data_IF_601689996770
#
_entry.id   IF_601689996770
#
_cell.length_a   1.000
_cell.length_b   1.000
_cell.length_c   1.000
_cell.angle_alpha   90.00
_cell.angle_beta   90.00
_cell.angle_gamma   90.00
#
_symmetry.space_group_name_H-M   'P 1'
#
loop_
_entity.id
_entity.type
_entity.pdbx_description
1 polymer ?
#
# COMPACT_ATOMS: atom_id res chain seq x y z
N UNK A 1 -31.49 -12.16 51.63
CA UNK A 1 -32.11 -11.79 50.54
C UNK A 1 -31.17 -10.54 49.57
N UNK A 2 -30.71 -9.40 50.55
CA UNK A 2 -30.04 -8.13 50.34
C UNK A 2 -28.54 -8.86 49.65
N UNK A 3 -27.91 -9.62 50.45
CA UNK A 3 -26.58 -10.08 50.04
C UNK A 3 -26.26 -10.73 48.96
N UNK A 4 -27.38 -11.28 48.33
CA UNK A 4 -27.31 -11.67 46.91
C UNK A 4 -27.45 -10.42 45.39
N UNK A 5 -27.60 -9.50 46.30
CA UNK A 5 -28.07 -8.28 45.05
C UNK A 5 -26.99 -7.08 45.03
N UNK A 6 -25.87 -7.01 46.01
CA UNK A 6 -24.91 -6.53 45.90
C UNK A 6 -23.70 -7.41 45.71
N UNK A 7 -23.58 -8.53 45.64
CA UNK A 7 -22.70 -9.23 44.76
C UNK A 7 -23.20 -9.21 43.39
N UNK A 8 -23.98 -9.37 42.60
CA UNK A 8 -24.54 -9.41 41.56
C UNK A 8 -24.51 -7.81 40.45
N UNK A 9 -24.36 -6.81 41.85
CA UNK A 9 -24.57 -5.18 40.88
C UNK A 9 -23.05 -5.46 41.01
N UNK A 10 -22.28 -5.71 41.77
CA UNK A 10 -20.95 -5.70 41.61
C UNK A 10 -20.21 -6.49 40.48
N UNK A 11 -20.54 -7.49 40.51
CA UNK A 11 -20.65 -8.21 39.08
C UNK A 11 -20.89 -7.33 37.69
N UNK A 12 -22.02 -7.05 38.04
CA UNK A 12 -22.38 -5.90 36.68
C UNK A 12 -21.54 -5.44 36.36
N UNK A 13 -20.97 -4.13 37.11
CA UNK A 13 -20.02 -2.99 37.37
C UNK A 13 -18.95 -3.71 36.55
N UNK A 14 -18.25 -4.57 37.04
CA UNK A 14 -16.62 -4.83 36.50
C UNK A 14 -16.99 -6.00 35.09
N UNK A 15 -18.84 -6.72 34.72
CA UNK A 15 -18.52 -6.97 33.50
C UNK A 15 -19.17 -5.75 32.12
N UNK A 16 -19.57 -4.50 32.79
CA UNK A 16 -19.23 -2.94 32.32
C UNK A 16 -18.10 -2.31 32.05
N UNK A 17 -17.26 -2.26 32.87
CA UNK A 17 -15.52 -1.82 32.52
C UNK A 17 -15.29 -2.83 31.89
N UNK A 18 -14.75 -4.33 32.18
CA UNK A 18 -14.55 -4.87 30.98
C UNK A 18 -14.61 -4.83 29.93
N UNK A 19 -16.42 -4.72 29.34
CA UNK A 19 -16.66 -4.79 28.11
C UNK A 19 -16.77 -2.91 27.64
N UNK A 20 -16.16 -1.86 28.14
CA UNK A 20 -15.49 -0.76 27.88
C UNK A 20 -14.59 -0.79 27.57
N UNK A 21 -13.66 -1.49 28.05
CA UNK A 21 -12.25 -1.63 28.00
C UNK A 21 -11.99 -2.55 27.02
N UNK A 22 -12.75 -3.21 26.65
CA UNK A 22 -12.82 -4.28 25.17
C UNK A 22 -13.42 -3.51 24.02
N UNK A 23 -14.27 -2.28 24.54
CA UNK A 23 -15.00 -1.81 22.85
C UNK A 23 -13.75 -0.32 22.66
N UNK A 24 -13.18 0.08 23.44
CA UNK A 24 -12.03 1.10 23.66
C UNK A 24 -10.88 0.64 23.14
N UNK A 25 -10.19 -0.61 23.26
CA UNK A 25 -9.12 -1.46 22.99
C UNK A 25 -9.87 -1.85 21.29
N UNK A 26 -10.62 -2.30 21.27
CA UNK A 26 -11.19 -2.57 19.47
C UNK A 26 -11.26 -0.81 18.39
N UNK A 27 -11.86 -0.19 18.98
CA UNK A 27 -11.67 1.53 18.66
C UNK A 27 -10.27 1.33 18.30
N UNK A 28 -9.46 1.38 19.31
CA UNK A 28 -8.45 2.03 19.34
C UNK A 28 -7.38 1.29 18.01
N UNK A 29 -7.59 -0.14 18.08
CA UNK A 29 -6.89 -1.17 17.54
C UNK A 29 -7.42 -0.93 15.77
N UNK A 30 -8.64 -0.56 15.84
CA UNK A 30 -9.50 -0.22 14.52
C UNK A 30 -9.14 1.37 13.44
N UNK A 31 -8.57 2.14 15.05
CA UNK A 31 -8.01 3.25 14.05
C UNK A 31 -6.63 3.26 14.09
N UNK A 32 -5.88 2.52 14.89
CA UNK A 32 -4.45 2.10 14.66
C UNK A 32 -4.29 1.23 13.20
N UNK A 33 -5.01 0.77 13.05
CA UNK A 33 -4.63 -0.39 11.85
C UNK A 33 -5.39 0.24 10.75
N UNK A 34 -6.22 1.26 10.46
CA UNK A 34 -6.94 1.96 9.69
C UNK A 34 -5.28 3.39 9.66
N UNK A 35 -5.27 3.98 10.79
CA UNK A 35 -4.20 4.91 10.23
C UNK A 35 -2.97 4.58 9.65
N UNK A 36 -2.47 2.99 10.46
CA UNK A 36 -1.33 2.57 9.33
C UNK A 36 -1.56 2.22 7.70
N UNK A 37 -2.59 1.62 7.68
CA UNK A 37 -3.11 1.43 5.81
C UNK A 37 -3.43 2.56 5.70
N UNK A 38 -3.99 3.99 6.00
CA UNK A 38 -3.84 4.92 5.27
C UNK A 38 -2.42 5.82 4.73
N UNK A 39 -1.59 5.53 5.94
CA UNK A 39 -0.08 6.26 6.11
C UNK A 39 0.81 5.33 5.25
N UNK A 40 0.57 4.01 5.17
CA UNK A 40 1.04 2.77 3.58
C UNK A 40 0.51 3.34 2.48
N UNK A 41 -0.74 3.80 2.39
CA UNK A 41 -1.43 3.71 1.36
C UNK A 41 -0.94 5.19 0.61
N UNK A 42 -0.80 6.32 1.63
CA UNK A 42 -0.15 7.42 0.55
C UNK A 42 1.28 7.95 0.97
N UNK A 43 2.07 6.86 1.36
CA UNK A 43 3.44 6.50 0.98
C UNK A 43 3.71 5.64 -0.45
N UNK A 44 2.60 4.66 -0.50
CA UNK A 44 2.59 4.05 -1.91
C UNK A 44 2.64 4.59 -3.37
N UNK A 45 1.47 5.70 -2.74
CA UNK A 45 0.75 6.78 -4.08
C UNK A 45 1.95 7.61 -4.03
N UNK A 46 2.46 7.99 -3.02
CA UNK A 46 3.71 9.05 -3.28
C UNK A 46 4.82 8.46 -4.24
N UNK A 47 5.11 7.50 -3.58
CA UNK A 47 6.10 6.83 -4.14
C UNK A 47 5.72 6.01 -5.41
N UNK A 48 4.78 5.49 -6.05
CA UNK A 48 4.54 5.55 -6.84
C UNK A 48 4.61 6.59 -8.15
N UNK A 49 3.69 7.70 -7.94
CA UNK A 49 4.15 8.71 -8.79
C UNK A 49 5.35 9.21 -9.15
N UNK A 50 6.37 9.37 -7.78
CA UNK A 50 7.48 10.23 -7.69
C UNK A 50 8.14 8.76 -9.12
N UNK A 51 7.88 7.25 -9.08
CA UNK A 51 8.54 7.03 -10.06
C UNK A 51 8.01 6.30 -11.75
N UNK A 52 6.66 6.81 -11.57
CA UNK A 52 5.80 7.61 -12.60
C UNK A 52 7.09 8.80 -13.19
N UNK A 53 7.41 9.85 -12.61
CA UNK A 53 7.92 10.67 -13.20
C UNK A 53 8.93 10.20 -13.34
N UNK A 54 10.18 9.79 -12.58
CA UNK A 54 11.37 9.42 -12.98
C UNK A 54 11.57 8.63 -14.04
N UNK A 55 10.85 7.33 -14.01
CA UNK A 55 10.54 7.23 -15.45
C UNK A 55 10.49 8.23 -16.74
N UNK A 56 9.53 8.80 -16.74
CA UNK A 56 9.04 9.62 -18.39
C UNK A 56 10.20 10.65 -18.05
N UNK A 57 11.14 10.99 -17.07
CA UNK A 57 12.15 12.09 -17.13
C UNK A 57 13.24 11.02 -17.69
N UNK A 58 13.51 10.04 -17.09
CA UNK A 58 14.33 8.70 -17.62
C UNK A 58 14.37 8.45 -19.50
N UNK A 59 12.95 8.30 -20.13
CA UNK A 59 12.83 7.79 -21.17
C UNK A 59 12.73 9.28 -22.06
N UNK A 60 13.06 10.51 -22.04
CA UNK A 60 12.88 11.66 -22.42
C UNK A 60 14.26 11.90 -22.71
N UNK A 61 15.38 11.51 -21.75
CA UNK A 61 16.72 11.78 -21.76
C UNK A 61 17.10 10.51 -22.73
N UNK A 62 16.90 8.91 -22.58
CA UNK A 62 16.88 8.10 -23.48
C UNK A 62 16.98 8.35 -24.41
N UNK A 63 15.71 8.60 -25.27
CA UNK A 63 15.25 9.44 -26.66
C UNK A 63 15.65 10.59 -27.34
N UNK A 64 16.02 11.22 -26.28
CA UNK A 64 17.00 12.83 -26.89
C UNK A 64 18.20 12.35 -27.15
N UNK A 65 19.00 11.52 -26.27
CA UNK A 65 20.43 10.80 -26.30
C UNK A 65 20.24 9.98 -27.73
N UNK A 66 19.75 9.01 -28.15
CA UNK A 66 19.35 8.09 -29.13
C UNK A 66 19.12 8.93 -30.21
N UNK A 67 17.92 10.02 -30.23
CA UNK A 67 18.00 11.20 -31.00
C UNK A 67 19.17 11.64 -31.65
N UNK A 68 19.92 12.00 -30.91
CA UNK A 68 21.46 12.62 -31.03
C UNK A 68 22.34 11.49 -31.29
N UNK A 69 22.25 10.18 -31.82
CA UNK A 69 23.32 8.83 -31.97
C UNK A 69 22.51 8.61 -33.20
N UNK A 70 21.38 9.03 -34.01
CA UNK A 70 20.67 8.56 -34.76
C UNK A 70 20.90 9.95 -35.73
N UNK A 71 21.35 11.09 -35.34
CA UNK A 71 20.88 12.52 -36.26
C UNK A 71 20.06 12.59 -36.53
N UNK A 72 18.50 12.14 -36.10
CA UNK A 72 17.12 12.04 -36.35
C UNK A 72 16.24 12.11 -34.81
N UNK A 73 15.96 12.65 -33.93
CA UNK A 73 15.67 13.41 -33.17
C UNK A 73 13.91 12.58 -33.18
N UNK A 74 13.54 12.54 -34.48
CA UNK A 74 11.89 11.63 -34.55
C UNK A 74 12.56 10.38 -33.84
N UNK A 75 13.28 9.76 -34.94
CA UNK A 75 13.66 8.41 -34.56
C UNK A 75 13.86 7.84 -33.49
N UNK A 76 14.81 8.97 -32.43
CA UNK A 76 14.87 8.97 -31.19
C UNK A 76 13.94 8.37 -30.25
N UNK A 77 12.85 9.22 -30.68
CA UNK A 77 11.65 9.23 -29.92
C UNK A 77 10.95 7.55 -30.47
N UNK A 78 10.92 6.97 -31.52
CA UNK A 78 10.42 6.12 -31.86
C UNK A 78 11.32 5.09 -31.03
N UNK A 79 12.34 4.93 -31.01
CA UNK A 79 13.06 3.90 -30.40
C UNK A 79 13.01 3.71 -28.85
N UNK A 80 13.09 5.48 -28.32
CA UNK A 80 12.60 5.34 -26.66
C UNK A 80 11.17 4.57 -26.73
N UNK A 81 10.14 5.21 -27.39
CA UNK A 81 9.04 4.43 -27.28
C UNK A 81 9.02 2.52 -27.15
N UNK A 82 9.66 2.41 -27.99
CA UNK A 82 9.83 0.89 -28.10
C UNK A 82 10.65 0.77 -26.46
N UNK A 83 11.49 1.18 -25.56
CA UNK A 83 12.05 1.02 -24.87
C UNK A 83 11.18 1.07 -23.85
N UNK A 84 10.38 1.87 -23.42
CA UNK A 84 8.72 2.31 -22.77
C UNK A 84 8.30 0.45 -22.79
N UNK A 85 7.60 0.53 -24.81
CA UNK A 85 6.74 -1.05 -24.34
C UNK A 85 7.64 -2.20 -23.56
N UNK A 86 8.87 -2.21 -24.17
CA UNK A 86 9.94 -3.11 -23.31
C UNK A 86 9.79 -3.34 -21.95
N UNK A 87 9.77 -1.90 -21.35
CA UNK A 87 9.72 -1.87 -19.93
C UNK A 87 8.46 -2.56 -19.21
N UNK A 88 7.38 -1.31 -19.91
CA UNK A 88 5.90 -1.81 -19.76
C UNK A 88 5.69 -3.27 -20.26
N UNK A 89 6.22 -4.56 -20.57
CA UNK A 89 6.16 -5.60 -20.93
C UNK A 89 6.70 -6.66 -19.98
N UNK A 90 7.89 -6.17 -19.42
CA UNK A 90 8.81 -6.27 -18.32
C UNK A 90 8.00 -6.27 -16.78
N UNK A 91 7.27 -5.02 -16.95
CA UNK A 91 6.46 -4.90 -15.01
C UNK A 91 5.26 -5.77 -15.39
N UNK A 92 4.72 -5.75 -16.69
CA UNK A 92 3.49 -6.48 -16.62
C UNK A 92 4.03 -8.57 -16.59
N UNK A 93 5.10 -8.55 -17.18
CA UNK A 93 5.33 -9.96 -16.73
C UNK A 93 5.41 -10.27 -15.13
N UNK A 94 6.31 -8.87 -14.73
CA UNK A 94 6.37 -8.56 -13.43
C UNK A 94 5.56 -8.83 -12.60
N UNK A 95 4.25 -8.22 -12.84
CA UNK A 95 2.81 -8.52 -12.43
C UNK A 95 2.83 -9.53 -12.09
N UNK A 96 2.81 -10.50 -12.90
CA UNK A 96 2.46 -11.91 -11.94
C UNK A 96 3.21 -12.89 -11.54
N UNK A 97 4.93 -12.27 -10.91
CA UNK A 97 5.53 -13.03 -10.51
C UNK A 97 5.23 -12.31 -9.07
N UNK A 98 5.26 -11.20 -9.07
CA UNK A 98 5.61 -9.99 -7.63
C UNK A 98 4.51 -9.81 -6.88
N UNK A 99 3.70 -8.73 -8.04
CA UNK A 99 2.34 -8.13 -6.97
C UNK A 99 1.59 -9.02 -6.55
N UNK A 100 0.86 -10.41 -7.22
CA UNK A 100 0.48 -11.68 -6.59
C UNK A 100 0.95 -12.07 -5.40
N UNK A 101 1.95 -12.36 -5.21
CA UNK A 101 2.33 -12.71 -4.07
C UNK A 101 2.48 -11.54 -2.82
N UNK A 102 2.93 -10.60 -3.39
CA UNK A 102 3.59 -9.30 -2.03
C UNK A 102 2.15 -8.60 -1.49
N UNK A 103 0.86 -8.48 -2.26
CA UNK A 103 -0.31 -8.33 -2.09
C UNK A 103 -0.96 -9.45 -0.93
N UNK A 104 -0.67 -11.01 -1.33
CA UNK A 104 -1.13 -12.10 -0.84
C UNK A 104 -0.39 -11.91 0.74
N UNK A 105 0.71 -12.17 0.65
CA UNK A 105 1.55 -12.04 2.01
C UNK A 105 1.43 -10.45 2.81
N UNK A 106 0.71 -9.24 2.40
CA UNK A 106 0.35 -7.83 2.78
C UNK A 106 -0.52 -8.61 3.57
N UNK A 107 -2.08 -9.16 2.96
CA UNK A 107 -3.02 -9.48 3.44
C UNK A 107 -2.99 -10.87 4.35
N UNK A 108 -2.35 -11.31 4.35
CA UNK A 108 -2.15 -12.81 5.09
C UNK A 108 -1.41 -12.00 6.66
N UNK A 109 -0.56 -11.59 6.25
CA UNK A 109 0.58 -10.85 7.79
C UNK A 109 -0.57 -9.54 8.09
N UNK A 110 -1.54 -9.34 7.67
CA UNK A 110 -2.27 -7.90 8.93
C UNK A 110 -4.10 -8.38 9.25
N UNK A 111 -4.23 -9.53 8.28
CA UNK A 111 -5.14 -10.83 9.15
C UNK A 111 -4.69 -11.57 10.43
N UNK A 112 -3.51 -12.32 10.14
CA UNK A 112 -2.81 -12.91 11.52
C UNK A 112 -2.42 -12.25 12.48
N UNK A 113 -1.73 -10.92 12.66
CA UNK A 113 -1.88 -9.69 13.51
C UNK A 113 -3.79 -9.02 14.02
#
# INVERSE_FOLDING_TARGET
MEHLKEKTAGLAEHVEDFAQTFYKLSVLKVTEKATNAVSFAVVVIAFSLLGVFALLFLGIALSWWLGDLVGNRALGFVLGAGGFILLFLIIALLRKNIVFPFIRDLIIKKVYD
#
